data_IF_994373919435
#
_entry.id   IF_994373919435
#
_cell.length_a   1.000
_cell.length_b   1.000
_cell.length_c   1.000
_cell.angle_alpha   90.00
_cell.angle_beta   90.00
_cell.angle_gamma   90.00
#
_symmetry.space_group_name_H-M   'P 1'
#
loop_
_entity.id
_entity.type
_entity.pdbx_description
1 polymer ?
#
# COMPACT_ATOMS: atom_id res chain seq x y z
N UNK A 1 -18.71 24.20 25.52
CA UNK A 1 -18.69 23.48 27.26
C UNK A 1 -17.45 23.23 27.78
N UNK A 2 -16.35 23.06 27.14
CA UNK A 2 -14.91 22.64 27.85
C UNK A 2 -14.33 23.99 28.72
N UNK A 3 -14.26 25.24 28.15
CA UNK A 3 -13.77 26.85 28.51
C UNK A 3 -14.21 26.98 29.98
N UNK A 4 -15.63 26.62 30.09
CA UNK A 4 -16.37 26.86 31.61
C UNK A 4 -16.40 25.78 32.37
N UNK A 5 -15.83 24.50 32.49
CA UNK A 5 -15.71 23.32 32.85
C UNK A 5 -14.11 23.20 33.65
N UNK A 6 -13.03 23.99 32.20
CA UNK A 6 -11.62 24.32 32.50
C UNK A 6 -11.79 25.79 33.91
N UNK A 7 -12.77 26.30 33.62
CA UNK A 7 -12.73 27.88 34.64
C UNK A 7 -12.89 26.87 36.10
N UNK A 8 -14.18 26.25 35.85
CA UNK A 8 -14.87 26.05 37.25
C UNK A 8 -14.13 25.11 37.95
N UNK A 9 -12.49 24.21 37.27
CA UNK A 9 -11.87 23.36 38.00
C UNK A 9 -10.70 24.17 38.38
N UNK A 10 -10.19 25.34 37.45
CA UNK A 10 -9.48 26.67 38.16
C UNK A 10 -9.74 27.12 39.60
N UNK A 11 -11.00 27.42 39.70
CA UNK A 11 -11.53 27.77 40.87
C UNK A 11 -11.57 27.06 41.85
N UNK A 12 -11.68 25.26 41.91
CA UNK A 12 -11.85 24.88 42.79
C UNK A 12 -9.91 24.36 43.54
N UNK A 13 -9.53 24.38 42.44
CA UNK A 13 -7.54 24.10 42.76
C UNK A 13 -7.55 25.22 43.56
N UNK A 14 -7.87 26.41 43.20
CA UNK A 14 -7.25 27.67 43.74
C UNK A 14 -8.31 27.83 45.18
N UNK A 15 -9.39 27.23 45.20
CA UNK A 15 -10.12 27.35 46.67
C UNK A 15 -8.77 25.83 47.45
N UNK A 16 -8.94 25.21 46.88
CA UNK A 16 -8.49 24.09 47.75
C UNK A 16 -6.86 24.35 48.02
N UNK A 17 -6.18 24.92 47.62
CA UNK A 17 -4.73 25.82 47.46
C UNK A 17 -5.03 26.49 48.52
N UNK A 18 -6.18 27.55 48.51
CA UNK A 18 -6.05 28.50 49.98
C UNK A 18 -6.63 27.85 51.08
N UNK A 19 -7.24 26.85 51.26
CA UNK A 19 -7.35 25.72 52.32
C UNK A 19 -6.24 25.28 53.55
N UNK A 20 -5.42 24.52 51.97
CA UNK A 20 -3.75 24.24 52.38
C UNK A 20 -3.16 25.39 52.84
N UNK A 21 -3.21 26.49 52.29
CA UNK A 21 -2.20 27.27 52.47
C UNK A 21 -3.11 27.74 54.45
N UNK A 22 -3.81 27.82 54.73
CA UNK A 22 -4.61 28.27 55.88
C UNK A 22 -4.51 27.18 57.02
N UNK A 23 -4.20 24.96 56.43
CA UNK A 23 -4.12 24.37 57.91
C UNK A 23 -2.04 24.44 57.70
N UNK A 24 -1.21 25.05 56.59
CA UNK A 24 -0.02 24.89 56.52
C UNK A 24 0.64 26.06 57.53
N UNK A 25 -0.34 27.11 57.33
CA UNK A 25 0.00 28.77 58.24
C UNK A 25 0.17 27.69 59.93
N UNK A 26 -1.18 27.19 60.22
CA UNK A 26 -1.49 26.75 61.23
C UNK A 26 -0.57 25.40 61.83
N UNK A 27 0.16 24.47 60.90
CA UNK A 27 1.21 23.91 61.54
C UNK A 27 2.79 24.14 61.56
N UNK A 28 2.43 25.70 60.86
CA UNK A 28 3.95 26.12 60.75
C UNK A 28 4.13 27.24 62.23
N UNK A 29 2.90 27.27 62.88
CA UNK A 29 2.89 27.62 64.43
C UNK A 29 3.62 26.55 65.09
N UNK A 30 3.77 25.22 64.68
CA UNK A 30 3.77 24.58 65.70
C UNK A 30 4.70 23.55 65.77
N UNK A 31 5.59 23.61 64.53
CA UNK A 31 6.82 22.88 64.33
C UNK A 31 8.09 23.51 63.05
N UNK A 32 9.25 23.99 63.98
CA UNK A 32 10.17 24.89 63.80
C UNK A 32 11.04 24.60 62.46
N UNK A 33 11.33 24.09 61.70
CA UNK A 33 12.66 23.40 60.24
C UNK A 33 11.97 23.16 59.26
N UNK A 34 10.82 22.00 59.20
CA UNK A 34 10.23 21.13 58.28
C UNK A 34 9.59 22.50 57.42
N UNK A 35 8.81 22.98 58.24
CA UNK A 35 8.24 24.55 57.54
C UNK A 35 8.56 25.38 56.60
N UNK A 36 10.09 25.49 56.96
CA UNK A 36 10.64 26.44 55.60
C UNK A 36 10.94 26.02 54.63
N UNK A 37 10.67 24.69 54.31
CA UNK A 37 11.01 24.24 53.13
C UNK A 37 9.77 23.95 52.85
N UNK A 38 8.38 23.73 53.50
CA UNK A 38 7.15 24.17 52.26
C UNK A 38 6.77 25.19 52.19
N UNK A 39 6.89 26.24 53.00
CA UNK A 39 6.66 27.92 52.79
C UNK A 39 7.54 27.54 51.21
N UNK A 40 8.56 27.31 51.15
CA UNK A 40 9.68 27.71 49.70
C UNK A 40 8.84 26.81 48.85
N UNK A 41 7.98 25.81 48.82
CA UNK A 41 7.46 25.17 47.98
C UNK A 41 6.29 25.16 47.59
N UNK A 42 5.72 26.27 48.93
CA UNK A 42 4.21 27.04 48.39
C UNK A 42 4.52 28.41 47.09
N UNK A 43 5.56 29.28 47.92
CA UNK A 43 5.80 30.53 47.33
C UNK A 43 5.98 30.05 45.34
N UNK A 44 6.92 28.91 45.19
CA UNK A 44 6.86 28.33 44.24
C UNK A 44 5.85 27.81 43.18
N UNK A 45 5.12 27.06 44.04
CA UNK A 45 3.56 27.02 43.55
C UNK A 45 3.12 28.35 43.12
N UNK A 46 2.96 28.97 44.12
CA UNK A 46 2.01 30.40 43.22
C UNK A 46 2.76 31.04 42.78
N UNK A 47 4.06 31.11 42.54
CA UNK A 47 4.83 31.57 40.92
C UNK A 47 4.28 31.34 40.23
N UNK A 48 4.16 29.70 40.15
CA UNK A 48 3.97 28.89 38.56
C UNK A 48 2.70 28.89 38.48
N UNK A 49 1.41 29.29 39.43
CA UNK A 49 -0.16 29.22 39.26
C UNK A 49 -0.30 31.00 38.56
N UNK A 50 0.66 32.06 39.29
CA UNK A 50 0.13 33.03 38.62
C UNK A 50 0.89 33.34 36.95
N UNK A 51 1.93 32.50 36.70
CA UNK A 51 2.79 32.03 35.49
C UNK A 51 2.03 31.43 34.48
N UNK A 52 1.15 30.55 35.04
CA UNK A 52 0.05 29.63 34.26
C UNK A 52 -1.20 30.76 33.99
N UNK A 53 -1.69 31.55 35.04
CA UNK A 53 -2.97 32.67 34.79
C UNK A 53 -2.61 33.76 33.54
N UNK A 54 -1.39 34.07 34.28
CA UNK A 54 -0.72 35.10 32.58
C UNK A 54 -0.65 34.17 31.94
N UNK A 55 -0.41 33.38 31.29
CA UNK A 55 -0.70 32.04 30.11
C UNK A 55 -1.46 32.34 29.43
N UNK A 56 -2.52 31.67 30.27
CA UNK A 56 -3.91 31.28 30.22
C UNK A 56 -4.56 32.96 29.50
N UNK A 57 -4.34 34.12 30.29
CA UNK A 57 -4.61 34.97 29.76
C UNK A 57 -3.67 35.87 28.60
N UNK A 58 -3.19 35.26 28.25
CA UNK A 58 -2.35 35.44 27.06
C UNK A 58 -2.77 34.69 25.85
N UNK A 59 -2.90 33.16 26.33
CA UNK A 59 -3.36 32.10 25.23
C UNK A 59 -4.86 32.71 25.05
N UNK A 60 -5.51 32.89 25.54
CA UNK A 60 -7.10 33.77 24.83
C UNK A 60 -7.09 34.72 24.43
N UNK A 61 -6.17 35.64 23.50
CA UNK A 61 -6.61 36.83 22.76
C UNK A 61 -4.91 36.67 21.52
N UNK A 62 -5.04 37.02 20.34
CA UNK A 62 -3.60 37.50 19.76
C UNK A 62 -4.70 39.00 19.58
N UNK A 63 -3.36 39.54 20.23
CA UNK A 63 -2.78 41.29 20.15
C UNK A 63 -2.47 41.65 19.12
N UNK A 64 -3.07 41.78 18.35
CA UNK A 64 -3.59 42.54 17.03
C UNK A 64 -4.36 43.66 17.89
N UNK A 65 -4.56 44.95 17.42
CA UNK A 65 -5.15 46.13 17.84
C UNK A 65 -6.42 45.92 17.15
N UNK A 66 -6.96 45.63 18.95
CA UNK A 66 -8.62 45.47 19.62
C UNK A 66 -9.15 47.05 18.63
N UNK A 67 -9.78 47.32 17.38
CA UNK A 67 -11.11 47.91 17.61
C UNK A 67 -11.68 47.61 18.46
N UNK A 68 -12.28 48.34 18.75
CA UNK A 68 -13.47 47.94 19.53
C UNK A 68 -14.41 47.39 18.72
N UNK A 69 -14.68 46.50 18.12
CA UNK A 69 -16.33 45.85 17.88
C UNK A 69 -17.51 46.09 18.52
N UNK A 70 -18.10 47.59 18.03
CA UNK A 70 -19.40 47.58 18.58
C UNK A 70 -20.10 46.75 17.91
N UNK A 71 -20.92 45.75 18.96
CA UNK A 71 -21.92 44.91 18.61
C UNK A 71 -22.91 45.53 17.54
N UNK A 72 -23.50 44.70 17.66
CA UNK A 72 -24.63 45.50 16.15
C UNK A 72 -26.02 46.64 16.81
N UNK A 73 -26.19 46.18 17.91
CA UNK A 73 -26.71 47.47 18.93
C UNK A 73 -26.04 48.10 19.28
N UNK A 74 -24.71 48.62 19.17
CA UNK A 74 -23.87 49.33 19.79
C UNK A 74 -24.23 50.80 18.12
N UNK A 75 -23.44 49.77 16.67
CA UNK A 75 -23.39 50.64 15.72
C UNK A 75 -25.14 51.35 15.85
N UNK A 76 -26.06 50.65 16.38
CA UNK A 76 -27.66 50.82 15.80
C UNK A 76 -27.71 52.40 16.78
N UNK A 77 -27.24 51.95 17.97
CA UNK A 77 -27.39 53.31 19.21
C UNK A 77 -27.20 54.74 18.68
N UNK A 78 -25.57 54.25 18.07
CA UNK A 78 -24.77 55.35 16.89
C UNK A 78 -25.11 56.19 15.74
N UNK A 79 -26.35 55.44 15.23
CA UNK A 79 -26.22 55.19 14.00
C UNK A 79 -26.95 56.75 13.84
N UNK A 80 -27.48 57.73 13.06
CA UNK A 80 -28.04 58.57 12.04
C UNK A 80 -29.58 58.17 12.36
N UNK A 81 -30.39 57.62 11.92
CA UNK A 81 -31.39 56.87 12.09
C UNK A 81 -32.25 57.09 13.49
N UNK A 82 -31.25 56.33 14.48
CA UNK A 82 -31.70 56.22 15.96
C UNK A 82 -31.46 57.64 16.56
N UNK A 83 -30.52 58.91 16.35
CA UNK A 83 -30.67 59.79 17.01
C UNK A 83 -31.62 60.77 16.55
N UNK A 84 -31.69 60.72 14.99
CA UNK A 84 -32.89 61.50 14.47
C UNK A 84 -34.06 61.26 15.27
N UNK A 85 -34.24 59.67 15.38
CA UNK A 85 -35.94 59.41 16.34
C UNK A 85 -35.68 60.20 17.23
N UNK A 86 -35.04 59.90 18.23
CA UNK A 86 -34.66 60.30 19.59
C UNK A 86 -34.73 61.72 19.79
N UNK A 87 -34.20 63.14 18.73
CA UNK A 87 -34.50 63.99 18.58
C UNK A 87 -35.74 64.94 18.10
N UNK A 88 -36.89 64.03 17.09
CA UNK A 88 -37.82 64.56 16.77
C UNK A 88 -39.24 63.63 17.56
N UNK A 89 -38.74 62.51 18.87
CA UNK A 89 -39.88 62.63 19.64
C UNK A 89 -40.97 61.69 18.92
N UNK A 90 -40.38 61.47 17.72
CA UNK A 90 -41.49 60.29 16.97
C UNK A 90 -41.15 58.57 16.98
N UNK A 91 -41.44 57.78 17.53
CA UNK A 91 -41.30 56.53 17.41
C UNK A 91 -41.71 56.11 16.47
N UNK A 92 -41.16 55.98 15.33
CA UNK A 92 -41.24 55.59 13.92
C UNK A 92 -40.31 54.58 13.73
N UNK A 93 -40.24 53.77 13.06
CA UNK A 93 -39.26 52.87 12.52
C UNK A 93 -38.30 52.92 12.47
N UNK A 94 -37.32 52.70 12.59
CA UNK A 94 -35.60 52.94 12.63
C UNK A 94 -35.31 51.86 11.93
N UNK A 95 -34.56 52.35 10.72
CA UNK A 95 -34.17 50.98 9.88
C UNK A 95 -32.88 51.34 10.11
N UNK A 96 -31.66 50.28 10.06
CA UNK A 96 -30.41 50.72 10.27
C UNK A 96 -29.95 49.01 9.27
N UNK A 97 -29.57 49.32 8.50
CA UNK A 97 -28.68 49.08 7.44
C UNK A 97 -27.32 48.34 7.93
N UNK A 98 -26.73 46.85 8.47
CA UNK A 98 -25.76 46.78 8.74
C UNK A 98 -25.15 46.44 7.33
N UNK A 99 -23.67 47.17 6.92
CA UNK A 99 -23.18 46.59 5.85
C UNK A 99 -21.93 45.64 6.17
N UNK A 100 -21.52 45.12 7.54
CA UNK A 100 -20.59 44.46 7.24
C UNK A 100 -21.48 42.95 6.76
N UNK A 101 -21.33 42.25 6.07
CA UNK A 101 -21.59 41.03 5.86
C UNK A 101 -20.62 39.88 6.67
N UNK A 102 -20.64 38.97 7.24
CA UNK A 102 -20.33 37.85 8.05
C UNK A 102 -20.15 36.79 6.92
N UNK A 103 -18.85 36.54 6.50
CA UNK A 103 -18.23 35.73 5.76
C UNK A 103 -17.50 34.97 5.60
N UNK A 104 -17.44 34.05 5.27
CA UNK A 104 -15.93 32.75 5.50
C UNK A 104 -15.00 33.74 5.17
N UNK A 105 -14.65 34.66 4.83
CA UNK A 105 -13.10 35.43 4.09
C UNK A 105 -12.31 35.57 6.02
N UNK A 106 -11.09 35.40 5.86
CA UNK A 106 -10.09 35.10 6.87
C UNK A 106 -10.63 36.49 7.79
N UNK A 107 -10.34 38.05 6.79
CA UNK A 107 -10.60 39.04 7.91
C UNK A 107 -12.09 38.97 8.22
N UNK A 108 -13.14 38.33 8.04
CA UNK A 108 -14.54 38.30 8.66
C UNK A 108 -14.38 37.42 10.19
N UNK A 109 -15.18 35.73 9.53
CA UNK A 109 -15.24 34.95 10.14
C UNK A 109 -14.90 33.78 9.63
N UNK A 110 -13.60 33.77 8.18
CA UNK A 110 -13.24 32.75 7.98
C UNK A 110 -12.55 31.87 8.78
N UNK A 111 -11.77 32.21 10.16
CA UNK A 111 -11.09 31.20 11.36
C UNK A 111 -11.74 31.05 12.14
N UNK A 112 -13.21 31.34 12.11
CA UNK A 112 -14.36 30.14 12.97
C UNK A 112 -14.52 29.29 12.07
N UNK A 113 -14.59 28.71 10.40
CA UNK A 113 -14.84 27.94 9.96
C UNK A 113 -13.46 26.64 10.10
N UNK A 114 -13.99 25.39 10.95
CA UNK A 114 -12.60 24.85 10.83
C UNK A 114 -13.01 23.49 9.88
N UNK A 115 -11.98 23.47 8.96
CA UNK A 115 -12.12 22.61 7.97
C UNK A 115 -12.19 21.10 8.99
N UNK A 116 -13.52 20.09 8.35
CA UNK A 116 -13.64 18.70 8.61
C UNK A 116 -12.27 18.16 8.04
N UNK A 117 -11.36 17.75 8.82
CA UNK A 117 -10.43 17.14 8.28
C UNK A 117 -10.74 15.28 8.23
N UNK A 118 -10.50 14.44 7.39
CA UNK A 118 -10.98 13.22 7.44
C UNK A 118 -10.17 12.70 8.07
N UNK A 119 -10.10 11.58 8.65
CA UNK A 119 -9.42 10.91 9.16
C UNK A 119 -8.15 9.46 8.37
N UNK A 120 -6.96 9.56 8.71
CA UNK A 120 -7.09 8.94 7.79
C UNK A 120 -5.98 9.30 6.43
N UNK A 121 -4.71 8.52 5.88
CA UNK A 121 -4.17 8.61 5.16
C UNK A 121 -4.76 8.04 3.86
N UNK A 122 -5.03 9.11 2.73
CA UNK A 122 -5.65 8.10 1.65
C UNK A 122 -4.79 7.72 0.64
N UNK A 123 -4.57 6.28 0.51
CA UNK A 123 -3.41 5.77 -0.38
C UNK A 123 -4.02 5.67 -1.55
N UNK A 124 -2.91 5.30 -2.79
CA UNK A 124 -3.56 5.44 -4.09
C UNK A 124 -3.72 3.65 -4.14
N UNK A 125 -4.42 3.70 -5.35
CA UNK A 125 -4.61 2.42 -5.49
C UNK A 125 -3.69 1.44 -5.93
N UNK A 126 -3.68 0.37 -5.50
CA UNK A 126 -2.99 -0.48 -5.80
C UNK A 126 -2.79 -1.45 -6.73
N UNK A 127 -1.82 -1.94 -7.46
CA UNK A 127 -1.98 -3.29 -8.42
C UNK A 127 -2.05 -4.61 -7.78
N UNK A 128 -3.04 -5.11 -8.18
CA UNK A 128 -3.33 -6.59 -7.84
C UNK A 128 -1.90 -7.76 -8.18
N UNK A 129 -1.44 -8.37 -7.15
CA UNK A 129 -0.38 -9.53 -7.60
C UNK A 129 -0.86 -10.38 -7.59
N UNK A 130 -0.51 -11.59 -8.39
CA UNK A 130 -0.86 -12.56 -8.89
C UNK A 130 -0.54 -13.65 -8.93
N UNK A 131 0.58 -13.19 -9.80
CA UNK A 131 1.90 -14.40 -10.27
C UNK A 131 1.85 -15.48 -9.40
N UNK A 132 2.54 -14.99 -7.96
CA UNK A 132 2.61 -15.63 -6.42
C UNK A 132 1.76 -16.59 -6.22
N UNK A 133 0.48 -16.67 -6.52
CA UNK A 133 -0.80 -17.08 -6.50
C UNK A 133 -0.84 -18.16 -7.29
N UNK A 134 -0.39 -18.26 -8.87
CA UNK A 134 0.09 -19.54 -9.90
C UNK A 134 0.81 -20.30 -9.23
N UNK A 135 1.96 -20.36 -8.57
CA UNK A 135 2.63 -21.16 -8.23
C UNK A 135 2.45 -21.76 -6.99
N UNK A 136 3.20 -23.13 -6.61
CA UNK A 136 2.83 -24.13 -5.84
C UNK A 136 4.39 -23.30 -4.61
N UNK A 137 3.82 -23.44 -3.63
CA UNK A 137 4.38 -22.34 -2.49
C UNK A 137 5.12 -23.64 -1.15
N UNK A 138 6.46 -23.33 -0.87
CA UNK A 138 7.15 -24.01 0.19
C UNK A 138 7.89 -23.04 1.12
N UNK A 139 8.28 -23.66 2.38
CA UNK A 139 9.13 -22.57 2.85
C UNK A 139 10.60 -23.66 2.76
N UNK A 140 11.68 -22.65 3.18
CA UNK A 140 12.87 -23.35 3.63
C UNK A 140 13.99 -22.57 4.56
N UNK A 141 14.61 -23.31 5.07
CA UNK A 141 15.76 -22.67 6.20
C UNK A 141 17.06 -22.92 5.29
N UNK A 142 17.08 -23.27 4.00
CA UNK A 142 18.35 -23.25 3.75
C UNK A 142 18.82 -22.36 2.41
N UNK A 143 20.08 -22.18 2.10
CA UNK A 143 20.34 -20.82 1.25
C UNK A 143 20.47 -20.95 -0.05
N UNK A 144 19.96 -22.42 -0.17
CA UNK A 144 20.22 -22.81 -1.83
C UNK A 144 19.40 -23.78 -1.76
N UNK A 145 18.47 -23.98 -2.98
CA UNK A 145 17.38 -25.87 -3.19
C UNK A 145 18.28 -26.53 -4.16
N UNK A 146 18.59 -27.55 -3.78
CA UNK A 146 19.05 -27.82 -5.27
C UNK A 146 18.14 -29.29 -5.69
N UNK A 147 17.95 -29.71 -6.80
CA UNK A 147 17.06 -30.53 -7.01
C UNK A 147 17.39 -31.24 -8.14
N UNK A 148 17.23 -32.56 -8.75
CA UNK A 148 17.69 -33.23 -9.71
C UNK A 148 16.28 -32.99 -11.08
N UNK A 149 17.28 -32.78 -12.35
CA UNK A 149 16.30 -32.56 -13.21
C UNK A 149 16.53 -33.50 -14.19
N UNK A 150 15.78 -34.25 -14.32
CA UNK A 150 15.97 -35.36 -15.91
C UNK A 150 15.38 -34.56 -16.98
N UNK A 151 16.92 -34.80 -17.87
CA UNK A 151 17.37 -33.66 -18.79
C UNK A 151 17.01 -35.06 -20.02
N UNK A 152 17.24 -35.75 -20.26
CA UNK A 152 17.07 -37.02 -21.32
C UNK A 152 16.39 -38.07 -20.60
N UNK A 153 15.41 -38.41 -21.85
CA UNK A 153 14.60 -39.62 -21.40
C UNK A 153 14.51 -40.30 -22.80
N UNK A 154 15.64 -41.47 -23.18
CA UNK A 154 15.14 -42.31 -24.11
C UNK A 154 14.14 -43.47 -24.20
N UNK A 155 13.06 -43.52 -24.81
CA UNK A 155 12.31 -44.51 -24.64
C UNK A 155 12.62 -45.35 -26.11
N UNK A 156 12.98 -46.71 -26.12
CA UNK A 156 13.65 -47.65 -26.89
C UNK A 156 12.67 -48.61 -27.16
N UNK A 157 11.39 -48.68 -25.85
CA UNK A 157 10.39 -50.10 -26.18
C UNK A 157 9.89 -50.34 -26.96
N UNK A 158 10.44 -51.51 -27.68
CA UNK A 158 10.02 -52.02 -28.69
C UNK A 158 9.51 -53.28 -28.76
N UNK A 159 8.94 -54.27 -29.57
CA UNK A 159 8.38 -55.69 -29.37
C UNK A 159 9.40 -56.52 -29.56
N UNK A 160 10.20 -57.46 -28.72
CA UNK A 160 10.86 -58.39 -28.52
C UNK A 160 10.47 -59.46 -29.09
N UNK A 161 10.80 -60.11 -30.35
CA UNK A 161 10.89 -61.23 -30.98
C UNK A 161 11.76 -62.26 -29.97
N UNK A 162 11.15 -63.43 -29.79
CA UNK A 162 11.68 -64.87 -28.83
C UNK A 162 12.92 -65.04 -29.88
N UNK A 163 14.27 -65.10 -29.02
CA UNK A 163 15.26 -65.00 -29.36
C UNK A 163 15.87 -66.42 -29.57
N UNK A 164 15.93 -67.32 -30.68
CA UNK A 164 16.59 -68.42 -30.57
C UNK A 164 18.22 -68.86 -31.20
N UNK A 165 18.78 -69.92 -31.26
CA UNK A 165 20.61 -69.90 -31.69
C UNK A 165 20.85 -69.08 -33.16
N UNK A 166 20.08 -68.96 -33.87
CA UNK A 166 20.26 -68.64 -35.04
C UNK A 166 19.84 -67.11 -35.26
N UNK A 167 18.90 -66.21 -34.04
CA UNK A 167 18.21 -65.00 -34.40
C UNK A 167 18.93 -64.40 -32.93
N UNK A 168 19.61 -64.11 -32.54
CA UNK A 168 19.86 -63.61 -31.07
C UNK A 168 19.24 -62.19 -31.52
N UNK A 169 17.62 -62.06 -30.37
CA UNK A 169 16.96 -60.54 -30.53
C UNK A 169 17.64 -59.67 -28.80
N UNK A 170 18.29 -58.73 -29.09
CA UNK A 170 18.65 -58.28 -28.00
C UNK A 170 17.21 -56.81 -27.55
N UNK A 171 16.85 -57.04 -26.46
CA UNK A 171 16.27 -55.68 -25.97
C UNK A 171 16.62 -54.68 -25.81
N UNK A 172 16.08 -53.98 -26.70
CA UNK A 172 16.12 -52.31 -26.67
C UNK A 172 16.80 -51.83 -25.17
N UNK A 173 17.46 -50.88 -25.44
CA UNK A 173 18.06 -49.80 -24.36
C UNK A 173 17.68 -48.54 -24.08
N UNK A 174 16.86 -48.17 -23.40
CA UNK A 174 16.34 -46.64 -22.74
C UNK A 174 17.47 -46.10 -22.04
N UNK A 175 17.46 -44.89 -22.10
CA UNK A 175 18.83 -43.56 -21.48
C UNK A 175 18.07 -43.03 -20.32
N UNK A 176 18.18 -42.87 -19.54
CA UNK A 176 18.16 -41.46 -18.61
C UNK A 176 19.10 -40.93 -18.19
N UNK A 177 19.06 -39.58 -18.02
CA UNK A 177 20.30 -38.79 -17.37
C UNK A 177 19.52 -37.23 -16.45
N UNK A 178 20.17 -37.20 -15.31
CA UNK A 178 19.87 -36.44 -14.55
C UNK A 178 20.86 -35.24 -14.14
N UNK A 179 20.41 -34.21 -14.41
CA UNK A 179 21.45 -32.61 -13.48
C UNK A 179 20.84 -32.27 -12.42
N UNK A 180 22.07 -31.82 -11.68
CA UNK A 180 21.66 -31.01 -10.64
C UNK A 180 21.62 -29.63 -10.79
N UNK A 181 20.40 -29.13 -10.43
CA UNK A 181 20.30 -27.61 -10.61
C UNK A 181 20.29 -26.95 -9.51
N UNK A 182 20.97 -26.02 -8.99
CA UNK A 182 21.11 -24.98 -7.66
C UNK A 182 19.71 -23.73 -7.78
N UNK A 183 18.87 -23.77 -7.08
CA UNK A 183 18.49 -22.20 -7.12
C UNK A 183 18.49 -21.73 -5.62
N UNK A 184 19.16 -20.21 -6.00
CA UNK A 184 20.15 -19.42 -4.54
C UNK A 184 18.62 -18.66 -4.46
N UNK A 185 18.84 -17.88 -2.70
CA UNK A 185 17.53 -17.29 -2.19
C UNK A 185 18.09 -16.33 -2.53
N UNK A 186 17.15 -15.42 -3.26
CA UNK A 186 17.53 -13.84 -3.23
C UNK A 186 16.82 -13.22 -2.11
N UNK A 187 17.64 -12.18 -1.76
CA UNK A 187 16.91 -11.07 -0.77
C UNK A 187 16.25 -9.75 -1.34
N UNK A 188 15.16 -9.34 -1.54
CA UNK A 188 14.43 -8.04 -1.70
C UNK A 188 14.55 -7.10 -0.33
N UNK A 189 14.93 -6.29 -0.23
CA UNK A 189 14.66 -5.05 1.06
C UNK A 189 14.80 -3.69 0.40
N UNK A 190 13.85 -2.54 1.22
CA UNK A 190 14.34 -1.57 0.67
C UNK A 190 13.77 -0.84 2.30
N UNK A 191 14.52 1.01 2.28
CA UNK A 191 13.93 1.35 3.43
C UNK A 191 13.68 3.06 3.36
N UNK A 192 13.03 3.32 4.56
CA UNK A 192 12.99 5.00 4.28
C UNK A 192 13.47 5.64 5.21
N UNK A 193 13.91 6.56 5.46
CA UNK A 193 14.35 7.27 6.67
C UNK A 193 13.08 8.51 6.81
N UNK A 194 12.79 8.70 8.16
CA UNK A 194 12.18 8.87 9.09
C UNK A 194 12.53 9.87 10.34
N UNK A 195 11.76 11.30 10.48
CA UNK A 195 12.00 11.51 11.55
C UNK A 195 11.41 10.85 12.91
N UNK A 196 11.96 11.23 14.28
CA UNK A 196 11.64 9.82 15.20
C UNK A 196 10.18 10.91 15.79
N UNK A 197 10.22 11.94 16.05
CA UNK A 197 9.18 12.76 16.64
C UNK A 197 8.22 12.55 15.58
N UNK A 198 7.68 12.68 13.89
CA UNK A 198 6.94 12.41 13.30
C UNK A 198 6.26 11.06 13.42
N UNK A 199 7.18 9.99 13.83
CA UNK A 199 6.53 8.82 14.27
C UNK A 199 5.75 8.88 15.58
N UNK A 200 6.21 9.23 16.56
CA UNK A 200 6.30 9.47 17.66
C UNK A 200 4.75 10.46 17.79
N UNK A 201 4.42 11.32 17.08
CA UNK A 201 3.22 12.22 17.05
C UNK A 201 2.21 11.42 16.26
N UNK A 202 2.23 11.09 15.18
CA UNK A 202 1.71 10.30 14.29
C UNK A 202 1.33 8.82 13.81
N UNK A 203 1.16 8.11 15.49
CA UNK A 203 0.78 6.32 15.33
C UNK A 203 0.34 5.79 14.31
N UNK A 204 -0.69 6.41 13.46
CA UNK A 204 -1.16 5.90 12.48
C UNK A 204 0.50 5.85 10.95
N UNK A 205 1.01 6.77 10.97
CA UNK A 205 2.01 6.82 9.84
C UNK A 205 3.11 5.75 10.33
N UNK A 206 3.36 5.25 10.82
CA UNK A 206 4.23 4.32 11.48
C UNK A 206 3.50 2.88 10.49
N UNK A 207 2.23 2.69 11.11
CA UNK A 207 2.00 1.21 10.59
C UNK A 207 1.52 1.58 8.52
N UNK A 208 0.98 2.86 8.14
CA UNK A 208 0.92 3.35 6.84
C UNK A 208 2.61 2.98 5.79
N UNK A 209 3.39 3.69 6.86
CA UNK A 209 5.08 3.32 6.26
C UNK A 209 5.15 1.65 5.66
N UNK A 210 4.65 0.99 7.17
CA UNK A 210 5.06 -0.55 7.39
C UNK A 210 4.38 -1.32 6.17
N UNK A 211 3.14 -1.26 5.86
CA UNK A 211 2.25 -1.68 5.07
C UNK A 211 2.59 -1.39 3.69
N UNK A 212 2.75 -0.08 3.27
CA UNK A 212 3.17 0.66 2.20
C UNK A 212 4.69 -0.38 1.89
N UNK A 213 5.41 -0.25 2.31
CA UNK A 213 6.59 -0.74 1.87
C UNK A 213 6.73 -2.15 1.73
N UNK A 214 6.10 -3.24 2.74
CA UNK A 214 5.65 -4.29 2.60
C UNK A 214 4.99 -4.52 0.64
N UNK A 215 4.01 -3.77 0.66
CA UNK A 215 3.57 -3.41 -0.64
C UNK A 215 4.67 -3.55 -2.03
N UNK A 216 5.71 -2.76 -1.25
CA UNK A 216 6.48 -2.16 -2.16
C UNK A 216 7.10 -3.74 -2.72
N UNK A 217 7.75 -4.94 -1.43
CA UNK A 217 8.81 -5.97 -1.56
C UNK A 217 7.85 -6.80 -2.41
N UNK A 218 6.59 -6.85 -2.40
CA UNK A 218 5.80 -7.89 -2.94
C UNK A 218 5.50 -7.78 -4.42
N UNK A 219 5.82 -6.33 -4.71
CA UNK A 219 5.32 -5.70 -6.21
C UNK A 219 6.95 -6.24 -6.77
N UNK A 220 7.96 -5.86 -6.60
CA UNK A 220 9.10 -6.31 -6.68
C UNK A 220 9.54 -7.98 -6.93
N UNK A 221 8.78 -8.48 -5.41
CA UNK A 221 8.67 -10.12 -5.69
C UNK A 221 7.96 -10.71 -7.52
N UNK A 222 6.62 -9.89 -7.55
CA UNK A 222 5.70 -10.23 -8.77
C UNK A 222 6.26 -10.29 -9.70
N UNK A 223 7.15 -8.97 -9.88
CA UNK A 223 7.70 -8.90 -11.32
C UNK A 223 9.05 -9.69 -11.25
N UNK A 224 10.25 -9.95 -10.41
CA UNK A 224 11.00 -10.65 -10.41
C UNK A 224 10.51 -12.50 -10.80
N UNK A 225 9.52 -12.87 -9.92
CA UNK A 225 8.97 -14.01 -10.55
C UNK A 225 8.26 -13.81 -12.32
N UNK A 226 7.57 -12.96 -12.61
CA UNK A 226 7.55 -13.19 -13.84
C UNK A 226 8.90 -13.14 -14.65
N UNK A 227 9.87 -12.35 -14.27
CA UNK A 227 11.24 -12.33 -15.48
C UNK A 227 11.70 -13.55 -15.42
N UNK A 228 11.82 -14.22 -14.12
CA UNK A 228 12.48 -15.09 -14.36
C UNK A 228 12.15 -16.26 -14.89
N UNK A 229 10.19 -16.57 -14.98
CA UNK A 229 9.95 -17.81 -15.41
C UNK A 229 9.53 -17.05 -16.87
N UNK A 230 9.79 -16.38 -17.42
CA UNK A 230 9.85 -16.07 -18.79
C UNK A 230 11.24 -16.11 -19.64
N UNK A 231 11.86 -15.56 -18.71
CA UNK A 231 13.79 -16.07 -19.16
C UNK A 231 14.14 -17.23 -19.32
N UNK A 232 13.41 -18.19 -18.27
CA UNK A 232 13.27 -19.96 -18.38
C UNK A 232 12.56 -20.35 -19.72
N UNK A 233 11.41 -19.63 -19.62
CA UNK A 233 10.71 -20.42 -20.16
C UNK A 233 10.75 -20.86 -22.20
N UNK A 234 10.12 -21.68 -22.89
CA UNK A 234 10.68 -22.09 -23.74
C UNK A 234 9.67 -21.17 -24.77
N UNK A 235 10.38 -20.80 -25.96
CA UNK A 235 10.12 -19.87 -26.83
C UNK A 235 8.91 -20.26 -27.71
N UNK A 236 7.99 -18.94 -28.37
CA UNK A 236 6.61 -19.74 -29.18
C UNK A 236 7.06 -20.11 -30.31
N UNK A 237 6.71 -21.51 -31.09
CA UNK A 237 7.12 -21.58 -32.03
C UNK A 237 5.86 -20.89 -33.52
N UNK A 238 6.86 -19.64 -33.98
CA UNK A 238 5.77 -19.34 -34.86
C UNK A 238 4.98 -19.96 -35.96
N UNK A 239 5.96 -21.57 -36.13
CA UNK A 239 5.44 -22.40 -37.37
C UNK A 239 4.15 -23.22 -36.98
N UNK A 240 4.10 -22.99 -36.00
CA UNK A 240 2.37 -23.69 -35.41
C UNK A 240 1.54 -22.87 -35.83
N UNK A 241 1.52 -21.52 -36.37
CA UNK A 241 0.40 -20.94 -36.85
C UNK A 241 0.37 -21.22 -37.77
N UNK A 242 1.39 -21.33 -39.20
CA UNK A 242 1.18 -21.84 -40.61
C UNK A 242 0.71 -23.20 -40.80
N UNK A 243 1.19 -24.14 -39.44
CA UNK A 243 0.62 -25.40 -39.50
C UNK A 243 -0.39 -25.41 -39.29
N UNK A 244 -1.18 -24.45 -38.49
CA UNK A 244 -3.00 -24.55 -38.34
C UNK A 244 -3.94 -23.86 -39.04
N UNK A 245 -2.66 -23.51 -40.51
CA UNK A 245 -3.51 -23.10 -41.54
C UNK A 245 -4.32 -21.48 -41.18
N UNK A 246 -3.64 -20.89 -40.60
CA UNK A 246 -4.26 -19.42 -40.18
C UNK A 246 -3.70 -18.44 -40.39
N UNK A 247 -4.44 -17.60 -41.56
CA UNK A 247 -4.06 -16.39 -42.49
C UNK A 247 -4.28 -15.37 -41.38
N UNK A 248 -3.75 -14.14 -41.60
CA UNK A 248 -3.76 -13.33 -40.99
C UNK A 248 -4.27 -13.56 -38.85
N UNK A 249 -3.19 -14.05 -38.48
CA UNK A 249 -3.18 -14.84 -37.06
C UNK A 249 -3.50 -13.22 -36.50
N UNK A 250 -4.91 -13.49 -34.86
CA UNK A 250 -4.81 -12.62 -34.19
C UNK A 250 -4.37 -13.04 -33.01
N UNK A 251 -4.08 -12.06 -31.57
CA UNK A 251 -3.62 -12.22 -30.72
C UNK A 251 -4.34 -13.50 -30.01
N UNK A 252 -5.41 -13.91 -30.29
CA UNK A 252 -6.15 -14.86 -29.97
C UNK A 252 -5.14 -16.54 -30.62
N UNK A 253 -5.25 -16.29 -31.57
CA UNK A 253 -4.57 -17.33 -32.20
C UNK A 253 -3.15 -17.35 -31.89
N UNK A 254 -2.74 -16.88 -31.67
CA UNK A 254 -1.20 -17.20 -30.59
C UNK A 254 -1.32 -17.70 -29.60
N UNK A 255 -2.31 -17.30 -28.74
CA UNK A 255 -2.33 -18.10 -27.50
C UNK A 255 -3.34 -19.31 -27.61
N UNK A 256 -3.96 -19.47 -28.38
CA UNK A 256 -4.07 -21.02 -28.99
C UNK A 256 -3.38 -21.92 -29.20
N UNK A 257 -2.08 -21.73 -29.89
CA UNK A 257 -1.70 -22.11 -30.57
C UNK A 257 -0.20 -22.50 -29.66
N UNK A 258 0.32 -21.12 -28.52
CA UNK A 258 0.62 -21.78 -27.34
C UNK A 258 0.44 -22.81 -26.12
N UNK A 259 -0.61 -22.77 -26.43
CA UNK A 259 -1.61 -23.67 -25.44
C UNK A 259 -1.54 -25.18 -25.97
N UNK A 260 -1.30 -25.06 -27.45
CA UNK A 260 -1.16 -26.35 -28.42
C UNK A 260 0.39 -26.51 -28.20
N UNK A 261 0.80 -25.83 -28.62
CA UNK A 261 2.88 -26.45 -28.09
C UNK A 261 3.26 -26.55 -26.57
N UNK A 262 2.52 -26.15 -25.46
CA UNK A 262 2.62 -26.79 -23.98
C UNK A 262 1.93 -28.16 -23.71
N UNK A 263 0.82 -28.29 -24.67
CA UNK A 263 0.13 -29.96 -24.70
C UNK A 263 0.84 -31.20 -25.58
N UNK A 264 1.51 -30.65 -26.51
CA UNK A 264 2.69 -30.92 -27.54
C UNK A 264 3.88 -31.83 -26.37
N UNK A 265 4.15 -30.67 -25.97
CA UNK A 265 5.34 -31.07 -24.77
C UNK A 265 4.69 -31.80 -23.46
N UNK A 266 3.36 -32.42 -23.28
CA UNK A 266 2.53 -32.87 -23.06
C UNK A 266 2.60 -32.43 -21.33
N UNK A 267 2.49 -30.97 -20.98
CA UNK A 267 2.10 -30.02 -19.94
C UNK A 267 0.02 -29.69 -20.04
N UNK A 268 -0.26 -29.82 -19.05
CA UNK A 268 -1.43 -29.20 -18.75
C UNK A 268 -1.60 -28.09 -18.39
N UNK A 269 -2.32 -26.91 -19.45
CA UNK A 269 -1.62 -25.71 -19.11
C UNK A 269 -3.02 -25.25 -17.93
N UNK A 270 -2.11 -24.26 -17.08
CA UNK A 270 -3.17 -23.90 -16.22
C UNK A 270 -3.13 -22.53 -15.70
N UNK A 271 -2.73 -21.47 -16.43
CA UNK A 271 -2.79 -20.51 -16.56
C UNK A 271 -2.82 -19.71 -17.83
N UNK A 272 -2.70 -18.43 -18.27
CA UNK A 272 -2.12 -17.57 -19.24
C UNK A 272 -1.84 -16.22 -18.47
N UNK A 273 -0.68 -15.52 -18.65
CA UNK A 273 -0.35 -14.33 -18.17
C UNK A 273 -0.45 -12.97 -19.09
N UNK A 274 -1.11 -12.33 -18.65
CA UNK A 274 -0.94 -11.01 -19.72
C UNK A 274 -1.07 -9.85 -19.36
N UNK A 275 -0.58 -8.53 -20.09
CA UNK A 275 -0.66 -7.26 -19.75
C UNK A 275 -2.02 -7.24 -20.01
N UNK A 276 -2.88 -6.30 -18.87
CA UNK A 276 -4.02 -5.80 -19.19
C UNK A 276 -4.58 -5.04 -20.09
N UNK A 277 -3.45 -4.17 -20.78
CA UNK A 277 -3.69 -4.17 -22.08
C UNK A 277 -3.59 -4.58 -23.44
N UNK A 278 -3.21 -5.57 -23.57
CA UNK A 278 -3.14 -6.81 -24.02
C UNK A 278 -4.82 -7.60 -24.25
N UNK A 279 -4.99 -7.72 -23.10
CA UNK A 279 -6.14 -8.15 -22.62
C UNK A 279 -7.34 -7.74 -23.07
N UNK A 280 -7.15 -6.32 -22.52
CA UNK A 280 -8.37 -5.19 -23.27
C UNK A 280 -8.67 -5.61 -24.92
N UNK A 281 -7.32 -5.17 -25.48
CA UNK A 281 -7.02 -5.10 -27.37
C UNK A 281 -7.97 -6.11 -27.45
N UNK A 282 -7.56 -7.68 -26.81
CA UNK A 282 -8.29 -8.83 -27.63
C UNK A 282 -9.78 -8.57 -26.81
N UNK A 283 -10.48 -7.91 -26.04
CA UNK A 283 -11.62 -7.81 -25.65
C UNK A 283 -12.14 -6.67 -26.75
N UNK A 284 -11.92 -6.33 -27.08
CA UNK A 284 -12.53 -5.44 -28.11
C UNK A 284 -12.33 -5.22 -29.75
N UNK A 285 -11.48 -6.45 -29.80
CA UNK A 285 -11.40 -7.22 -31.32
C UNK A 285 -13.06 -7.24 -32.18
N UNK A 286 -12.95 -7.29 -33.26
CA UNK A 286 -14.15 -7.03 -34.13
C UNK A 286 -13.92 -7.70 -35.01
N UNK A 287 -15.24 -8.27 -35.61
CA UNK A 287 -15.34 -9.17 -37.11
C UNK A 287 -15.28 -7.68 -38.15
N UNK A 288 -15.59 -8.60 -39.61
CA UNK A 288 -15.87 -7.31 -40.42
C UNK A 288 -17.03 -6.40 -40.65
N UNK A 289 -17.84 -7.13 -39.53
CA UNK A 289 -19.47 -6.30 -39.79
C UNK A 289 -19.38 -5.54 -38.55
N UNK A 290 -18.64 -5.41 -37.98
CA UNK A 290 -18.38 -4.47 -36.42
C UNK A 290 -19.11 -5.06 -35.17
N UNK A 291 -19.43 -6.18 -35.09
CA UNK A 291 -19.61 -7.15 -34.19
C UNK A 291 -18.13 -7.66 -33.19
N UNK A 292 -18.60 -7.46 -32.12
CA UNK A 292 -17.39 -7.90 -31.00
C UNK A 292 -17.36 -9.53 -31.25
N UNK A 293 -16.04 -9.54 -31.58
CA UNK A 293 -15.85 -11.41 -31.77
C UNK A 293 -16.31 -12.37 -30.34
N UNK A 294 -15.05 -11.56 -29.67
CA UNK A 294 -15.26 -12.35 -28.20
C UNK A 294 -16.23 -12.04 -26.96
N UNK A 295 -16.58 -11.30 -26.84
CA UNK A 295 -17.28 -10.31 -25.35
C UNK A 295 -18.50 -11.02 -25.28
N UNK A 296 -19.19 -11.42 -23.99
CA UNK A 296 -20.31 -11.37 -23.23
C UNK A 296 -20.17 -10.18 -22.04
N UNK A 297 -20.30 -8.97 -22.47
CA UNK A 297 -20.33 -8.15 -21.49
C UNK A 297 -21.18 -7.48 -20.27
N UNK A 298 -21.70 -8.62 -20.16
CA UNK A 298 -22.65 -9.21 -19.05
C UNK A 298 -22.18 -10.36 -18.25
N UNK A 299 -21.08 -10.87 -18.42
CA UNK A 299 -20.51 -12.34 -17.81
C UNK A 299 -19.36 -11.61 -17.04
N UNK A 300 -19.92 -11.74 -15.66
CA UNK A 300 -18.93 -10.79 -14.43
C UNK A 300 -18.70 -12.21 -13.80
N UNK A 301 -17.80 -13.43 -15.24
CA UNK A 301 -17.38 -14.30 -14.24
C UNK A 301 -15.46 -13.92 -14.26
N UNK A 302 -14.70 -14.86 -13.77
CA UNK A 302 -13.26 -14.98 -13.78
C UNK A 302 -12.94 -15.25 -15.40
N UNK A 303 -11.48 -14.24 -15.74
CA UNK A 303 -11.56 -14.15 -17.53
C UNK A 303 -10.95 -15.42 -17.70
N UNK A 304 -11.45 -15.96 -18.81
CA UNK A 304 -11.13 -17.20 -18.99
C UNK A 304 -10.91 -17.55 -20.73
N UNK A 305 -9.79 -17.24 -21.03
CA UNK A 305 -9.82 -18.13 -22.87
C UNK A 305 -9.41 -19.50 -23.04
N UNK A 306 -10.04 -20.44 -24.02
CA UNK A 306 -9.83 -21.76 -24.37
C UNK A 306 -10.03 -22.59 -23.02
N UNK A 307 -11.10 -22.15 -22.08
CA UNK A 307 -11.29 -22.99 -20.58
C UNK A 307 -10.14 -22.28 -19.96
N UNK A 308 -8.95 -21.92 -19.98
CA UNK A 308 -7.77 -21.53 -19.12
C UNK A 308 -8.41 -20.17 -18.55
N UNK A 309 -7.98 -19.81 -17.53
CA UNK A 309 -7.69 -18.68 -16.27
C UNK A 309 -6.86 -17.27 -17.06
N UNK A 310 -7.29 -16.38 -17.37
CA UNK A 310 -6.12 -15.43 -18.04
C UNK A 310 -6.08 -14.65 -16.55
N UNK A 311 -4.64 -14.29 -16.27
CA UNK A 311 -4.25 -13.30 -14.90
C UNK A 311 -3.91 -12.11 -16.24
N UNK A 312 -3.97 -11.10 -15.56
CA UNK A 312 -4.09 -9.59 -15.95
C UNK A 312 -2.63 -9.52 -14.99
N UNK A 313 -1.40 -9.18 -15.08
CA UNK A 313 -0.47 -8.69 -14.38
C UNK A 313 0.18 -7.32 -14.79
N UNK A 314 0.51 -6.53 -14.43
CA UNK A 314 1.40 -5.15 -14.97
C UNK A 314 3.09 -5.77 -15.35
N UNK A 315 3.42 -7.22 -14.14
CA UNK A 315 4.51 -7.36 -14.54
C UNK A 315 5.27 -8.15 -15.97
N UNK A 316 4.40 -8.03 -16.85
CA UNK A 316 4.76 -8.90 -17.78
C UNK A 316 4.57 -8.22 -18.77
N UNK A 317 5.76 -7.36 -19.79
CA UNK A 317 5.41 -6.52 -20.71
C UNK A 317 4.54 -6.59 -21.81
N UNK A 318 3.46 -5.42 -22.21
CA UNK A 318 2.65 -5.14 -23.33
C UNK A 318 3.34 -5.90 -24.32
N UNK A 319 2.50 -6.30 -25.35
CA UNK A 319 2.50 -7.45 -26.66
C UNK A 319 3.37 -8.87 -26.35
N UNK A 320 3.72 -9.15 -25.25
CA UNK A 320 4.02 -10.55 -24.71
C UNK A 320 3.08 -11.35 -24.01
N UNK A 321 3.09 -12.47 -24.21
CA UNK A 321 2.20 -13.57 -23.30
C UNK A 321 3.39 -14.58 -22.49
N UNK A 322 2.64 -15.18 -21.64
CA UNK A 322 3.61 -16.53 -20.97
C UNK A 322 2.20 -17.26 -20.72
N UNK A 323 1.95 -18.53 -20.88
CA UNK A 323 1.39 -19.83 -21.20
C UNK A 323 2.12 -20.98 -20.18
N UNK A 324 1.64 -21.27 -19.74
CA UNK A 324 2.29 -22.89 -18.72
C UNK A 324 1.38 -23.55 -17.63
N UNK A 325 1.75 -24.55 -17.62
CA UNK A 325 1.54 -25.26 -16.17
C UNK A 325 2.21 -25.01 -14.79
N UNK A 326 1.75 -23.44 -14.49
CA UNK A 326 2.35 -22.63 -13.59
C UNK A 326 2.52 -23.70 -12.23
N UNK A 327 1.96 -24.38 -11.45
CA UNK A 327 1.70 -25.08 -10.09
C UNK A 327 3.00 -26.67 -10.06
N UNK A 328 3.14 -26.84 -11.48
CA UNK A 328 3.40 -28.02 -11.93
C UNK A 328 5.02 -27.71 -12.73
N UNK A 329 5.08 -26.54 -12.96
CA UNK A 329 6.85 -26.45 -14.02
C UNK A 329 7.35 -25.44 -12.46
N UNK A 330 6.50 -24.47 -12.12
CA UNK A 330 7.80 -23.94 -11.12
C UNK A 330 6.85 -24.31 -9.45
N UNK A 331 8.21 -23.57 -8.47
CA UNK A 331 7.96 -23.49 -6.75
C UNK A 331 8.54 -22.71 -6.43
N UNK A 332 7.55 -21.62 -5.53
CA UNK A 332 8.44 -20.26 -4.87
C UNK A 332 8.83 -20.98 -3.49
N UNK A 333 9.70 -20.62 -2.74
CA UNK A 333 9.95 -20.87 -1.25
C UNK A 333 10.82 -19.85 -0.60
N UNK A 334 9.46 -19.90 0.40
CA UNK A 334 9.91 -18.60 1.45
C UNK A 334 11.31 -19.10 2.64
N UNK A 335 11.84 -18.41 2.63
CA UNK A 335 13.07 -18.51 3.82
C UNK A 335 12.38 -17.85 4.92
N UNK A 336 12.50 -16.07 4.57
CA UNK A 336 12.09 -15.69 5.45
C UNK A 336 10.60 -14.63 4.87
N UNK A 337 9.82 -14.65 5.24
CA UNK A 337 8.67 -13.76 5.24
C UNK A 337 8.76 -12.28 4.92
N UNK A 338 8.04 -11.37 4.76
CA UNK A 338 8.52 -9.74 4.30
C UNK A 338 8.49 -9.31 6.33
N UNK A 339 9.50 -8.72 6.63
CA UNK A 339 9.51 -8.05 7.95
C UNK A 339 9.88 -6.61 7.56
N UNK A 340 9.48 -5.77 8.98
CA UNK A 340 10.03 -4.57 8.78
C UNK A 340 10.62 -4.54 9.75
N UNK A 341 11.53 -3.69 10.07
CA UNK A 341 12.64 -3.71 11.37
C UNK A 341 13.04 -2.06 11.08
N UNK A 342 12.72 -1.38 12.21
CA UNK A 342 13.09 -0.10 12.58
C UNK A 342 14.75 0.04 13.27
N UNK A 343 14.96 1.23 12.71
CA UNK A 343 16.78 1.49 13.78
C UNK A 343 17.23 2.61 13.58
N UNK A 344 18.14 3.40 14.59
CA UNK A 344 19.10 4.44 14.95
C UNK A 344 19.79 4.71 14.28
N UNK A 345 20.51 3.22 14.21
CA UNK A 345 22.12 2.92 13.89
C UNK A 345 22.66 3.34 12.37
N UNK A 346 21.81 3.93 11.60
CA UNK A 346 22.30 4.46 10.59
C UNK A 346 22.95 5.32 10.29
N UNK A 347 24.19 5.29 10.18
CA UNK A 347 25.09 7.16 9.45
C UNK A 347 25.37 7.84 10.93
N UNK A 348 24.68 8.81 10.89
CA UNK A 348 24.27 10.31 11.89
C UNK A 348 23.12 10.05 12.43
N UNK A 349 22.49 9.34 12.40
CA UNK A 349 20.69 9.27 12.59
C UNK A 349 20.24 9.22 14.15
N UNK A 350 21.04 8.86 15.16
CA UNK A 350 21.20 9.05 16.21
C UNK A 350 20.97 9.95 16.68
N UNK A 351 22.03 11.40 16.15
CA UNK A 351 22.26 12.59 16.66
C UNK A 351 21.25 13.54 16.11
N UNK A 352 20.97 12.92 14.98
CA UNK A 352 19.48 13.70 13.91
C UNK A 352 18.35 13.26 14.24
N UNK A 353 17.62 12.53 15.52
CA UNK A 353 17.02 11.93 15.66
C UNK A 353 15.83 11.20 14.36
N UNK A 354 16.92 11.03 14.01
CA UNK A 354 16.33 10.02 12.44
C UNK A 354 16.18 8.67 12.73
N UNK A 355 15.71 7.89 12.30
CA UNK A 355 15.18 6.26 12.10
C UNK A 355 15.18 6.08 10.79
N UNK A 356 15.71 4.86 10.43
CA UNK A 356 15.62 4.01 9.45
C UNK A 356 14.60 3.00 9.31
N UNK A 357 13.12 2.77 8.54
CA UNK A 357 12.06 1.88 8.56
C UNK A 357 12.62 0.79 7.44
N UNK A 358 13.42 -0.27 7.80
CA UNK A 358 13.79 -1.23 6.62
C UNK A 358 12.69 -2.51 6.68
N UNK A 359 12.42 -2.66 5.40
CA UNK A 359 11.53 -3.63 4.88
C UNK A 359 12.61 -4.66 4.33
N UNK A 360 12.45 -6.30 4.27
CA UNK A 360 13.12 -7.27 3.95
C UNK A 360 12.65 -8.59 3.57
N UNK A 361 12.68 -9.44 2.69
CA UNK A 361 12.07 -10.83 2.56
C UNK A 361 12.78 -11.66 1.83
N UNK A 362 13.12 -12.79 1.93
CA UNK A 362 14.11 -13.52 1.16
C UNK A 362 13.06 -14.88 0.82
N UNK A 363 13.32 -15.11 0.05
CA UNK A 363 13.02 -16.00 -1.47
C UNK A 363 13.73 -16.97 -2.08
N UNK A 364 13.50 -17.81 -2.25
CA UNK A 364 14.09 -18.61 -3.85
C UNK A 364 12.86 -19.18 -4.73
N UNK A 365 12.93 -19.05 -6.35
CA UNK A 365 12.19 -19.59 -7.21
C UNK A 365 12.70 -20.77 -7.95
N UNK A 366 12.22 -21.61 -7.86
CA UNK A 366 13.01 -23.21 -8.43
C UNK A 366 11.78 -23.27 -9.74
N UNK A 367 12.88 -23.87 -10.91
CA UNK A 367 11.65 -23.82 -11.83
C UNK A 367 12.41 -25.33 -12.52
N UNK A 368 11.19 -26.45 -12.09
CA UNK A 368 11.68 -27.97 -12.38
C UNK A 368 11.35 -27.94 -13.74
N UNK A 369 10.45 -27.66 -14.39
CA UNK A 369 10.42 -27.65 -15.90
C UNK A 369 10.26 -26.33 -16.98
N UNK A 370 11.20 -26.27 -16.98
CA UNK A 370 11.33 -24.79 -18.53
C UNK A 370 10.46 -25.03 -19.43
N UNK A 371 9.97 -26.54 -20.05
CA UNK A 371 9.35 -26.64 -21.15
C UNK A 371 7.77 -26.44 -21.03
N UNK A 372 7.36 -26.38 -19.28
CA UNK A 372 5.86 -26.18 -18.98
C UNK A 372 5.70 -24.91 -19.43
N UNK A 373 6.50 -24.23 -19.66
CA UNK A 373 6.81 -22.50 -20.11
C UNK A 373 6.44 -22.60 -21.42
N UNK A 374 5.46 -21.53 -22.18
CA UNK A 374 5.48 -20.92 -23.41
C UNK A 374 5.46 -19.30 -23.44
N UNK A 375 6.64 -18.92 -23.67
CA UNK A 375 6.65 -17.32 -23.81
C UNK A 375 6.72 -16.93 -25.72
N UNK A 376 6.19 -15.45 -25.67
CA UNK A 376 6.18 -15.06 -26.81
C UNK A 376 5.64 -13.64 -27.17
N UNK A 377 6.17 -12.89 -28.36
CA UNK A 377 5.53 -11.80 -28.44
C UNK A 377 4.22 -11.83 -29.22
N UNK A 378 3.45 -11.04 -29.30
CA UNK A 378 2.29 -10.65 -30.35
C UNK A 378 2.86 -9.92 -31.69
N UNK A 379 2.88 -10.97 -32.44
CA UNK A 379 3.72 -10.08 -33.87
C UNK A 379 2.01 -9.60 -34.74
N UNK A 380 1.65 -8.03 -33.79
CA UNK A 380 1.27 -7.42 -34.72
C UNK A 380 1.83 -6.91 -35.90
N UNK A 381 1.26 -7.43 -36.89
CA UNK A 381 1.85 -6.94 -38.30
C UNK A 381 0.96 -5.23 -38.19
N UNK A 382 2.49 -4.55 -38.21
CA UNK A 382 2.27 -2.96 -38.72
C UNK A 382 1.84 -2.84 -39.75
#
# INVERSE_FOLDING_TARGET
>A
MELKEITQKMETVADEVMKFREEADKEIKASGEVAKETAKNLKSLEEKLDALNIKVEKSSIPTGERKEYKGIGGQFVESKAYKDMLASGRFESASFEVKEVISSQAASAGDLVVPQRVPGIIAPPESPLRIRDLLAQGETTSNAIEYAEETLYTNAAAEAAESYQSNPTSKAESAFRFDVKTASVKTIAHWVPASRQIIEDVGMLQSYVGDRLIYGLKLVEDTDLCTDIVDAATDFDTNLITDLGIEGATQIDYLRAAILQARQAYYPVSGIVLNPQDWAAMEVLKNTTENYIWVSVNDGGVARMWRVPVVESDAITAGTFLVGAFKLGAQIWDRTGPSVRISEHHASYFIQNMIAILAEERYALTIYRPGAFVTGSFAIGS
#
